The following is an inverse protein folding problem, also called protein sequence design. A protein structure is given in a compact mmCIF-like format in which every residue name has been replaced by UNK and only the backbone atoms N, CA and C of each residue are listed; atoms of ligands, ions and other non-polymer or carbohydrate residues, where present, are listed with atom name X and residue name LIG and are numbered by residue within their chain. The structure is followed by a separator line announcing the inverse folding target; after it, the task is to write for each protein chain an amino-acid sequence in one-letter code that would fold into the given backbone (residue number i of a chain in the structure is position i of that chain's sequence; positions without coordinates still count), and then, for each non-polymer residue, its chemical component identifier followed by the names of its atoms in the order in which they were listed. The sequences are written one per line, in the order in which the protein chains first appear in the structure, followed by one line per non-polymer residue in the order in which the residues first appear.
data_IF_884570893521
#
_entry.id   IF_884570893521
#
_cell.length_a   1.000
_cell.length_b   1.000
_cell.length_c   1.000
_cell.angle_alpha   90.00
_cell.angle_beta   90.00
_cell.angle_gamma   90.00
#
_symmetry.space_group_name_H-M   'P 1'
#
loop_
_entity.id
_entity.type
_entity.pdbx_description
1 polymer ?
#
# COMPACT_ATOMS: atom_id res chain seq x y z
N UNK A 1 -22.77 -13.21 23.70
CA UNK A 1 -21.48 -12.75 22.60
C UNK A 1 -21.91 -11.90 21.17
N UNK A 2 -22.49 -11.04 21.71
CA UNK A 2 -22.79 -10.20 20.55
C UNK A 2 -22.43 -9.86 19.54
N UNK A 3 -22.85 -10.58 18.14
CA UNK A 3 -22.26 -10.22 17.17
C UNK A 3 -22.52 -8.87 16.40
N UNK A 4 -21.60 -7.79 16.50
CA UNK A 4 -21.65 -6.70 15.71
C UNK A 4 -22.00 -6.85 14.44
N UNK A 5 -23.45 -7.04 14.20
CA UNK A 5 -23.86 -7.04 12.29
C UNK A 5 -23.21 -5.14 12.23
N UNK A 6 -22.05 -5.26 10.94
CA UNK A 6 -22.33 -3.77 10.26
C UNK A 6 -23.38 -3.45 9.60
N UNK A 7 -24.17 -2.60 9.53
CA UNK A 7 -25.44 -2.18 8.63
C UNK A 7 -24.37 -1.93 7.33
N UNK A 8 -24.73 -2.26 6.42
CA UNK A 8 -24.44 -1.82 4.95
C UNK A 8 -24.89 -0.32 5.11
N UNK A 9 -23.90 0.78 4.95
CA UNK A 9 -24.16 2.29 4.90
C UNK A 9 -24.27 2.01 3.22
N UNK A 10 -25.52 2.76 3.22
CA UNK A 10 -25.79 2.71 1.81
C UNK A 10 -24.98 3.92 0.66
N UNK A 11 -24.35 2.97 0.51
CA UNK A 11 -23.54 3.77 -0.59
C UNK A 11 -24.13 4.90 -1.34
N UNK A 12 -24.48 5.90 -1.01
CA UNK A 12 -24.69 7.46 -1.75
C UNK A 12 -23.47 7.64 -2.75
N UNK A 13 -23.13 8.03 -3.80
CA UNK A 13 -22.25 8.34 -4.25
C UNK A 13 -22.11 10.02 -3.93
N UNK A 14 -21.35 9.75 -2.70
CA UNK A 14 -20.45 10.84 -2.42
C UNK A 14 -19.24 11.15 -3.70
N UNK A 15 -19.55 10.83 -5.06
CA UNK A 15 -18.80 12.21 -5.55
C UNK A 15 -19.02 13.85 -4.98
N UNK A 16 -18.63 14.32 -3.84
CA UNK A 16 -18.89 15.63 -3.45
C UNK A 16 -17.79 16.26 -4.43
N UNK A 17 -18.32 17.95 -5.04
CA UNK A 17 -17.88 18.04 -5.98
C UNK A 17 -16.09 18.51 -5.28
N UNK A 18 -15.02 17.83 -4.99
CA UNK A 18 -14.54 17.38 -4.56
C UNK A 18 -13.27 19.08 -5.03
N UNK A 19 -13.42 19.13 -6.45
CA UNK A 19 -12.48 19.75 -7.40
C UNK A 19 -12.18 21.17 -7.20
N UNK A 20 -12.49 21.85 -6.06
CA UNK A 20 -12.24 22.84 -5.52
C UNK A 20 -11.67 23.42 -4.64
N UNK A 21 -11.28 22.74 -3.52
CA UNK A 21 -11.05 22.48 -2.22
C UNK A 21 -10.15 21.84 -2.12
N UNK A 22 -10.06 20.36 -2.26
CA UNK A 22 -9.18 20.01 -1.75
C UNK A 22 -7.37 20.04 -2.34
N UNK A 23 -6.62 20.27 -1.21
CA UNK A 23 -4.78 20.88 -1.41
C UNK A 23 -4.13 19.92 -1.00
N UNK A 24 -4.55 18.82 -0.06
CA UNK A 24 -3.68 17.66 0.06
C UNK A 24 -4.58 16.56 -0.72
N UNK A 25 -3.65 15.50 -1.26
CA UNK A 25 -4.61 14.21 -1.09
C UNK A 25 -3.25 13.12 -0.67
N UNK A 26 -3.82 12.22 0.38
CA UNK A 26 -3.01 11.01 1.11
C UNK A 26 -3.56 9.55 0.33
N UNK A 27 -2.84 8.78 -0.45
CA UNK A 27 -3.15 7.32 -1.20
C UNK A 27 -2.68 6.20 -0.20
N UNK A 28 -3.44 6.27 0.97
CA UNK A 28 -2.53 4.65 1.54
C UNK A 28 -3.57 3.65 1.86
N UNK A 29 -4.63 3.73 0.76
CA UNK A 29 -5.44 2.60 0.60
C UNK A 29 -4.78 1.78 -0.01
N UNK A 30 -4.73 0.50 0.54
CA UNK A 30 -4.14 -0.58 -0.15
C UNK A 30 -4.89 -2.19 0.44
N UNK A 31 -4.80 -3.17 -0.32
CA UNK A 31 -4.66 -4.57 0.20
C UNK A 31 -3.51 -4.62 0.79
N UNK A 32 -3.26 -5.54 1.94
CA UNK A 32 -2.22 -5.70 2.78
C UNK A 32 -2.30 -7.50 2.56
N UNK A 33 -3.18 -8.38 1.89
CA UNK A 33 -3.40 -9.44 2.19
C UNK A 33 -2.02 -9.96 1.05
N UNK A 34 -1.41 -10.97 1.90
CA UNK A 34 0.08 -11.76 1.16
C UNK A 34 -0.44 -12.72 0.08
N UNK A 35 -1.43 -13.23 0.63
CA UNK A 35 -2.32 -14.05 -0.16
C UNK A 35 -3.48 -14.19 -1.14
N UNK A 36 -3.59 -12.63 -1.62
CA UNK A 36 -4.34 -12.37 -2.15
C UNK A 36 -4.18 -12.82 -3.86
N UNK A 37 -5.41 -12.93 -4.65
CA UNK A 37 -5.30 -13.29 -5.83
C UNK A 37 -4.53 -11.99 -6.50
N UNK A 38 -3.73 -12.50 -7.83
CA UNK A 38 -3.19 -11.56 -8.27
C UNK A 38 -4.12 -10.25 -9.40
N UNK A 39 -5.48 -11.01 -9.65
CA UNK A 39 -6.09 -9.67 -10.42
C UNK A 39 -7.08 -8.69 -9.53
N UNK A 40 -6.98 -9.55 -8.21
CA UNK A 40 -7.77 -8.19 -6.55
C UNK A 40 -6.45 -7.49 -6.56
N UNK A 41 -5.89 -8.20 -6.07
CA UNK A 41 -4.55 -7.15 -5.57
C UNK A 41 -4.33 -6.10 -6.81
N UNK A 42 -4.33 -6.63 -8.36
CA UNK A 42 -4.23 -5.61 -9.39
C UNK A 42 -4.90 -4.17 -9.04
N UNK A 43 -6.16 -4.76 -9.58
CA UNK A 43 -7.39 -3.97 -9.35
C UNK A 43 -7.39 -2.88 -8.70
N UNK A 44 -7.15 -3.24 -7.10
CA UNK A 44 -7.09 -2.75 -5.83
C UNK A 44 -5.76 -1.44 -5.97
N UNK A 45 -4.64 -2.32 -5.97
CA UNK A 45 -3.18 -1.41 -6.09
C UNK A 45 -3.18 -0.55 -6.88
N UNK A 46 -3.43 -0.92 -8.50
CA UNK A 46 -2.79 -0.74 -9.31
C UNK A 46 -3.95 0.18 -9.99
N UNK A 47 -5.14 -0.26 -10.21
CA UNK A 47 -5.93 0.52 -10.86
C UNK A 47 -6.77 1.49 -10.08
N UNK A 48 -6.82 1.51 -9.13
CA UNK A 48 -7.24 2.32 -7.47
C UNK A 48 -6.33 3.42 -7.69
N UNK A 49 -5.15 3.39 -7.91
CA UNK A 49 -4.33 4.19 -7.92
C UNK A 49 -4.06 5.18 -9.01
N UNK A 50 -4.51 4.28 -10.00
CA UNK A 50 -4.67 5.40 -11.53
C UNK A 50 -6.29 6.27 -11.84
N UNK A 51 -7.08 5.59 -11.20
CA UNK A 51 -8.16 6.26 -10.83
C UNK A 51 -8.13 7.65 -9.98
N UNK A 52 -7.31 7.20 -9.19
CA UNK A 52 -7.14 8.48 -8.32
C UNK A 52 -6.30 9.50 -8.94
N UNK A 53 -5.55 9.10 -9.10
CA UNK A 53 -4.34 10.34 -10.24
C UNK A 53 -5.09 11.06 -11.22
N UNK A 54 -6.33 10.02 -12.03
CA UNK A 54 -6.85 10.82 -12.72
C UNK A 54 -8.17 11.90 -11.97
N UNK A 55 -8.77 11.34 -10.72
CA UNK A 55 -9.13 12.58 -10.18
C UNK A 55 -8.37 13.73 -9.62
N UNK A 56 -6.77 13.36 -9.01
CA UNK A 56 -6.34 14.70 -8.68
C UNK A 56 -5.69 15.56 -9.55
N UNK A 57 -5.84 15.11 -11.39
CA UNK A 57 -5.23 15.86 -12.46
C UNK A 57 -6.99 17.02 -12.60
N UNK A 58 -7.97 16.62 -11.64
CA UNK A 58 -9.46 18.02 -11.85
C UNK A 58 -8.88 18.70 -10.70
N UNK A 59 -8.61 18.55 -9.62
CA UNK A 59 -8.47 19.04 -8.38
C UNK A 59 -6.92 20.34 -8.84
N UNK A 60 -7.74 21.89 -8.82
CA UNK A 60 -7.17 22.95 -8.95
C UNK A 60 -5.98 23.27 -8.15
N UNK A 61 -6.46 22.99 -7.09
CA UNK A 61 -5.33 23.77 -6.03
C UNK A 61 -4.83 22.51 -5.14
N UNK A 62 -4.94 21.22 -5.55
CA UNK A 62 -3.57 19.81 -5.16
C UNK A 62 -2.13 20.80 -5.32
N UNK A 63 -1.41 20.96 -4.19
CA UNK A 63 -0.05 21.09 -3.96
C UNK A 63 0.21 19.73 -3.26
N UNK A 64 0.05 18.80 -2.82
CA UNK A 64 0.69 17.20 -2.72
C UNK A 64 -0.48 16.11 -2.84
N UNK A 65 0.16 14.81 -3.96
CA UNK A 65 -0.13 13.79 -3.84
C UNK A 65 0.54 12.92 -2.61
N UNK A 66 0.06 12.41 -1.70
CA UNK A 66 0.90 11.30 -1.23
C UNK A 66 0.81 10.23 -1.41
N UNK A 67 1.55 9.16 -2.33
CA UNK A 67 1.36 7.73 -2.47
C UNK A 67 2.27 6.72 -1.05
N UNK A 68 1.13 5.89 0.02
CA UNK A 68 1.98 5.32 0.74
C UNK A 68 2.38 3.70 -0.59
N UNK A 69 3.24 3.69 -0.53
CA UNK A 69 4.06 2.32 -0.99
C UNK A 69 4.70 1.37 0.15
N UNK A 70 5.51 0.78 0.17
CA UNK A 70 6.56 0.08 0.95
C UNK A 70 8.15 -0.38 0.83
N UNK A 71 8.68 -0.58 1.36
CA UNK A 71 10.11 -0.51 1.70
C UNK A 71 10.50 -1.50 0.56
N UNK A 72 9.73 -2.76 0.66
CA UNK A 72 8.58 -3.98 0.34
C UNK A 72 9.07 -4.33 -1.31
N UNK A 73 8.50 -2.70 -1.61
CA UNK A 73 8.27 -2.97 -3.37
C UNK A 73 9.20 -3.54 -4.06
N UNK A 74 10.72 -3.70 -3.91
CA UNK A 74 11.64 -3.57 -4.92
C UNK A 74 12.52 -4.79 -3.79
N UNK A 75 11.63 -5.84 -2.93
CA UNK A 75 12.87 -6.73 -2.01
C UNK A 75 13.69 -8.00 -3.06
N UNK A 76 12.98 -8.18 -4.14
CA UNK A 76 14.08 -8.68 -5.30
C UNK A 76 15.20 -8.42 -6.04
N UNK A 77 15.46 -6.57 -5.01
CA UNK A 77 16.99 -6.56 -5.32
C UNK A 77 17.52 -6.50 -3.62
N UNK A 78 18.82 -6.55 -3.86
CA UNK A 78 19.80 -6.31 -3.25
C UNK A 78 20.00 -5.42 -2.47
N UNK A 79 19.92 -4.16 -2.70
CA UNK A 79 19.96 -2.58 -2.67
C UNK A 79 18.57 -1.61 -3.26
N UNK A 80 18.49 -0.95 -2.66
CA UNK A 80 17.35 -0.06 -3.10
C UNK A 80 17.60 1.26 -2.77
N UNK A 81 17.60 2.28 -3.90
CA UNK A 81 17.71 3.58 -3.57
C UNK A 81 16.42 4.62 -3.68
N UNK A 82 16.03 5.70 -3.58
CA UNK A 82 15.23 6.19 -3.48
C UNK A 82 14.75 7.15 -5.24
N UNK A 83 14.61 5.66 -5.91
CA UNK A 83 13.89 5.81 -7.58
C UNK A 83 12.90 4.94 -7.33
N UNK A 84 11.97 5.42 -8.31
CA UNK A 84 11.18 4.08 -9.18
C UNK A 84 12.04 3.10 -10.24
N UNK A 85 11.89 2.24 -9.74
CA UNK A 85 12.26 1.24 -10.64
C UNK A 85 11.11 0.70 -11.86
N UNK A 86 12.05 0.15 -13.09
CA UNK A 86 11.41 -0.33 -14.16
C UNK A 86 10.49 -1.19 -13.72
N UNK A 87 9.02 -1.68 -14.13
CA UNK A 87 8.55 -2.88 -13.54
C UNK A 87 8.70 -4.31 -14.44
N UNK A 88 8.57 -5.57 -13.91
CA UNK A 88 8.84 -6.46 -14.49
C UNK A 88 8.20 -6.70 -15.99
N UNK A 89 7.06 -5.96 -16.12
CA UNK A 89 6.09 -5.99 -17.29
C UNK A 89 5.48 -4.60 -17.08
N UNK A 90 5.14 -4.09 -18.13
CA UNK A 90 4.60 -2.70 -18.37
C UNK A 90 3.03 -3.24 -17.63
N UNK A 91 2.55 -1.91 -16.64
CA UNK A 91 1.39 -2.45 -15.70
C UNK A 91 0.32 -1.87 -16.74
N UNK A 92 0.11 -1.82 -18.00
CA UNK A 92 -1.17 -1.49 -19.01
C UNK A 92 -0.93 -2.96 -19.43
N UNK A 93 -0.32 -3.40 -20.13
CA UNK A 93 0.07 -4.66 -20.72
C UNK A 93 -0.28 -5.87 -19.58
N UNK A 94 -0.27 -5.25 -18.70
CA UNK A 94 -0.64 -6.61 -17.81
C UNK A 94 -2.13 -6.62 -17.29
N UNK A 95 -2.69 -5.40 -16.90
CA UNK A 95 -4.17 -5.14 -16.55
C UNK A 95 -5.01 -5.40 -17.97
N UNK A 96 -4.33 -5.44 -19.08
CA UNK A 96 -5.09 -5.98 -20.57
C UNK A 96 -5.43 -7.67 -20.45
N UNK A 97 -4.16 -8.11 -20.23
CA UNK A 97 -3.72 -9.79 -19.91
C UNK A 97 -4.82 -10.30 -18.73
N UNK A 98 -4.72 -9.62 -17.67
CA UNK A 98 -5.39 -10.10 -16.29
C UNK A 98 -7.37 -9.82 -16.58
N UNK A 99 -7.69 -9.05 -17.42
CA UNK A 99 -8.87 -8.80 -17.25
C UNK A 99 -9.73 -10.08 -18.41
N UNK A 100 -9.10 -10.32 -19.24
CA UNK A 100 -9.86 -11.15 -19.73
C UNK A 100 -9.94 -12.99 -19.53
N UNK A 101 -8.24 -13.02 -18.55
CA UNK A 101 -7.85 -14.19 -18.26
C UNK A 101 -9.03 -14.52 -16.74
N UNK A 102 -9.32 -15.80 -16.73
CA UNK A 102 -10.07 -16.45 -15.49
C UNK A 102 -8.56 -16.18 -14.33
N UNK A 103 -9.65 -17.04 -13.16
CA UNK A 103 -8.71 -17.39 -12.01
C UNK A 103 -7.50 -18.57 -12.38
N UNK A 104 -8.21 -19.66 -13.02
CA UNK A 104 -7.14 -20.71 -13.23
C UNK A 104 -6.01 -20.52 -14.01
N UNK A 105 -6.13 -19.48 -14.76
CA UNK A 105 -4.86 -18.97 -15.83
C UNK A 105 -4.35 -17.97 -15.07
N UNK A 106 -4.62 -16.97 -14.52
CA UNK A 106 -3.77 -16.52 -13.77
C UNK A 106 -3.20 -17.08 -12.24
N UNK A 107 -3.72 -17.69 -12.34
CA UNK A 107 -2.86 -18.45 -10.56
C UNK A 107 -1.59 -19.46 -11.25
N UNK A 108 -1.47 -19.86 -12.58
CA UNK A 108 -0.59 -20.14 -13.67
C UNK A 108 -0.17 -19.43 -13.41
N UNK A 109 -0.02 -18.19 -14.13
CA UNK A 109 1.24 -17.09 -14.27
C UNK A 109 2.20 -16.12 -13.54
N UNK A 110 0.58 -16.60 -12.34
CA UNK A 110 1.24 -15.67 -11.22
C UNK A 110 3.11 -15.73 -10.68
N UNK A 111 3.41 -17.43 -10.43
CA UNK A 111 4.38 -17.63 -9.98
C UNK A 111 5.28 -16.90 -11.34
N UNK A 112 5.47 -16.80 -12.64
CA UNK A 112 6.16 -16.73 -13.30
C UNK A 112 6.90 -14.92 -13.19
N UNK A 113 5.48 -14.34 -13.27
CA UNK A 113 5.41 -12.42 -12.52
C UNK A 113 5.75 -12.54 -11.54
N UNK A 114 5.53 -13.04 -10.17
CA UNK A 114 6.48 -12.71 -8.89
C UNK A 114 8.22 -13.18 -9.20
N UNK A 115 8.61 -13.70 -9.94
CA UNK A 115 9.77 -14.41 -9.74
C UNK A 115 10.03 -14.29 -8.52
N UNK A 116 11.37 -13.49 -8.13
CA UNK A 116 11.82 -13.63 -6.83
C UNK A 116 11.12 -12.65 -6.12
N UNK A 117 10.25 -12.59 -5.98
CA UNK A 117 8.95 -11.62 -4.64
C UNK A 117 8.39 -13.02 -3.89
N UNK A 118 8.37 -12.48 -2.60
CA UNK A 118 7.71 -13.27 -1.89
C UNK A 118 6.12 -13.31 -2.32
N UNK A 119 5.30 -12.64 -2.71
CA UNK A 119 3.90 -11.86 -2.78
C UNK A 119 3.38 -11.25 -3.87
N UNK A 120 1.96 -11.29 -4.11
CA UNK A 120 1.48 -10.71 -5.22
C UNK A 120 1.43 -8.95 -4.74
N UNK A 121 1.39 -8.77 -3.24
CA UNK A 121 1.24 -7.18 -2.46
C UNK A 121 2.61 -7.04 -3.18
N UNK A 122 4.22 -7.21 -2.84
CA UNK A 122 5.03 -6.33 -2.86
C UNK A 122 5.10 -6.05 -4.94
N UNK A 123 4.63 -7.09 -5.87
CA UNK A 123 4.54 -6.88 -7.24
C UNK A 123 3.47 -5.71 -7.35
N UNK A 124 2.50 -5.81 -6.37
CA UNK A 124 1.48 -4.76 -7.13
C UNK A 124 1.83 -3.19 -6.29
N UNK A 125 2.14 -3.18 -5.46
CA UNK A 125 3.12 -2.33 -4.93
C UNK A 125 4.08 -1.52 -5.94
N UNK A 126 5.15 -2.07 -6.35
CA UNK A 126 5.99 -1.83 -7.69
C UNK A 126 5.05 -1.48 -8.87
N UNK A 127 4.46 -1.96 -9.86
CA UNK A 127 3.77 -1.68 -10.26
C UNK A 127 2.69 -0.13 -10.00
N UNK A 128 1.92 -0.05 -9.14
CA UNK A 128 1.39 1.06 -8.69
C UNK A 128 2.57 2.31 -8.54
N UNK A 129 3.82 1.92 -8.48
CA UNK A 129 4.50 3.43 -8.10
C UNK A 129 5.06 3.45 -9.86
N UNK A 130 5.17 2.67 -10.33
CA UNK A 130 5.47 2.87 -12.10
C UNK A 130 4.04 3.55 -12.95
N UNK A 131 2.93 2.92 -12.44
CA UNK A 131 1.51 3.73 -13.48
C UNK A 131 1.58 4.99 -12.37
N UNK A 132 1.86 4.84 -11.21
CA UNK A 132 1.76 6.37 -10.48
C UNK A 132 2.82 7.60 -11.13
N UNK A 133 3.96 7.04 -11.60
CA UNK A 133 5.01 8.54 -11.80
C UNK A 133 4.26 8.70 -13.65
N UNK A 134 3.84 7.81 -14.33
CA UNK A 134 3.29 7.56 -15.52
C UNK A 134 1.69 8.62 -15.43
N UNK A 135 0.89 8.43 -14.51
CA UNK A 135 -0.26 8.93 -14.97
C UNK A 135 -0.10 9.85 -14.17
N UNK A 136 0.78 10.64 -13.07
CA UNK A 136 0.90 11.96 -12.34
C UNK A 136 1.77 12.81 -13.34
N UNK A 137 2.27 12.81 -14.33
CA UNK A 137 3.14 13.19 -14.88
C UNK A 137 3.41 14.97 -13.99
N UNK A 138 2.45 15.80 -14.20
CA UNK A 138 3.00 17.40 -13.44
C UNK A 138 2.05 17.31 -11.78
N UNK A 139 1.33 16.52 -11.52
CA UNK A 139 1.34 16.52 -10.03
C UNK A 139 2.46 16.34 -9.28
N UNK A 140 2.32 17.17 -8.32
CA UNK A 140 3.00 17.06 -6.90
C UNK A 140 2.95 16.04 -6.32
N UNK A 141 3.62 15.05 -6.52
CA UNK A 141 3.60 14.03 -6.32
C UNK A 141 4.95 13.16 -4.99
N UNK A 142 4.59 12.64 -3.90
CA UNK A 142 5.58 12.22 -2.58
C UNK A 142 4.97 10.69 -2.43
N UNK A 143 6.61 9.69 -2.93
CA UNK A 143 6.12 8.44 -2.69
C UNK A 143 6.90 8.05 -1.17
N UNK A 144 6.10 7.40 -0.42
CA UNK A 144 6.26 6.97 1.21
C UNK A 144 6.86 5.49 1.04
N UNK A 145 7.56 5.09 1.76
CA UNK A 145 8.10 3.37 1.56
C UNK A 145 8.03 2.87 2.94
N UNK A 146 6.93 2.74 4.03
CA UNK A 146 7.58 2.27 5.24
C UNK A 146 7.53 1.01 5.19
N UNK A 147 8.60 0.48 6.14
CA UNK A 147 8.95 -0.84 6.76
C UNK A 147 7.87 -1.41 7.38
N UNK A 148 7.42 -2.88 8.15
CA UNK A 148 6.87 -3.25 8.68
C UNK A 148 6.06 -2.48 9.65
N UNK A 149 5.01 -1.78 9.62
CA UNK A 149 4.07 -0.96 10.63
C UNK A 149 3.64 -1.68 11.64
N UNK A 150 3.66 -1.73 12.58
CA UNK A 150 3.89 -2.50 13.99
C UNK A 150 2.64 -1.19 14.60
N UNK A 151 2.76 -1.59 15.91
CA UNK A 151 1.88 -1.09 17.34
C UNK A 151 2.12 0.65 17.10
N UNK A 152 1.26 1.34 17.70
CA UNK A 152 1.69 2.55 18.11
C UNK A 152 2.94 2.66 19.26
N UNK A 153 3.41 3.29 19.31
CA UNK A 153 5.13 3.69 20.42
C UNK A 153 4.03 4.56 21.35
N UNK A 154 3.52 5.80 20.64
CA UNK A 154 3.37 7.07 22.11
C UNK A 154 2.22 7.61 21.61
N UNK A 155 1.49 8.24 20.50
CA UNK A 155 0.50 8.82 20.71
C UNK A 155 -0.54 8.94 19.40
N UNK A 156 -1.23 8.87 19.88
CA UNK A 156 -2.47 9.25 21.29
C UNK A 156 -2.50 8.19 22.04
N UNK A 157 -2.21 6.62 21.78
CA UNK A 157 -2.76 5.42 22.42
C UNK A 157 -1.38 4.24 22.14
N UNK A 158 -0.06 4.52 23.35
CA UNK A 158 0.32 3.23 22.88
C UNK A 158 -0.06 1.81 22.99
N UNK A 159 0.65 0.98 22.05
CA UNK A 159 0.34 -0.18 21.66
C UNK A 159 -0.68 -0.10 20.90
N UNK A 160 -1.57 0.60 20.87
CA UNK A 160 -2.91 0.75 19.71
C UNK A 160 -2.27 0.11 18.66
N UNK A 161 -3.06 -0.85 17.67
CA UNK A 161 -2.69 -1.52 16.34
C UNK A 161 -4.36 -1.78 16.31
N UNK A 162 -5.30 -1.45 15.16
CA UNK A 162 -6.10 -1.86 14.27
C UNK A 162 -6.35 -3.54 13.50
N UNK A 163 -5.60 -4.12 13.70
CA UNK A 163 -5.19 -5.48 13.39
C UNK A 163 -4.59 -6.09 13.91
N UNK A 164 -4.67 -7.54 13.37
CA UNK A 164 -4.10 -8.99 13.83
C UNK A 164 -3.08 -9.28 12.65
N UNK A 165 -2.70 -8.46 11.85
CA UNK A 165 -1.90 -9.05 10.21
C UNK A 165 -0.23 -8.88 10.60
N UNK A 166 0.15 -10.25 9.98
CA UNK A 166 1.71 -10.03 10.22
C UNK A 166 2.32 -9.81 11.54
N UNK A 167 3.27 -9.56 12.26
CA UNK A 167 3.87 -9.18 13.37
C UNK A 167 2.74 -9.00 14.58
N UNK A 168 1.90 -8.38 14.32
CA UNK A 168 0.95 -8.37 15.22
C UNK A 168 0.41 -9.41 15.79
N UNK A 169 -0.07 -10.28 15.13
CA UNK A 169 -0.73 -11.52 15.34
C UNK A 169 0.45 -12.34 15.96
N UNK A 170 1.80 -12.66 15.69
CA UNK A 170 2.39 -13.83 16.39
C UNK A 170 2.62 -12.40 17.71
N UNK A 171 3.14 -11.50 17.93
CA UNK A 171 3.18 -10.73 19.46
C UNK A 171 2.02 -11.39 20.26
N UNK A 172 0.54 -11.18 19.57
CA UNK A 172 -0.17 -11.12 20.36
C UNK A 172 -0.50 -12.86 20.70
N UNK A 173 -0.08 -13.73 19.48
CA UNK A 173 -0.02 -15.51 20.06
C UNK A 173 0.78 -15.97 20.81
N UNK A 174 1.95 -15.43 20.89
CA UNK A 174 3.40 -15.09 22.43
C UNK A 174 2.71 -14.86 23.40
N UNK A 175 2.13 -13.48 23.15
CA UNK A 175 1.80 -13.19 24.73
C UNK A 175 0.66 -13.59 25.03
N UNK A 176 -0.32 -14.46 24.32
CA UNK A 176 -1.50 -15.76 25.11
C UNK A 176 -0.70 -17.14 25.50
N UNK A 177 0.67 -17.13 24.91
CA UNK A 177 1.10 -18.35 25.12
C UNK A 177 1.11 -19.42 23.97
N UNK A 178 0.40 -18.90 22.92
CA UNK A 178 -0.33 -19.94 21.95
C UNK A 178 0.95 -20.60 20.63
N UNK A 179 1.87 -19.44 20.60
CA UNK A 179 2.82 -19.70 19.95
C UNK A 179 4.36 -19.64 20.89
N UNK A 180 4.80 -20.65 21.03
CA UNK A 180 6.05 -20.97 21.97
C UNK A 180 7.43 -21.33 21.23
N UNK A 181 6.96 -21.32 19.84
CA UNK A 181 8.17 -21.89 18.71
C UNK A 181 7.90 -21.17 17.46
N UNK A 182 9.16 -20.97 16.71
CA UNK A 182 8.70 -19.92 15.22
C UNK A 182 10.00 -20.77 14.79
N UNK A 183 9.78 -20.77 13.47
CA UNK A 183 10.81 -21.52 12.37
C UNK A 183 11.49 -19.83 12.07
N UNK A 184 13.12 -19.78 12.17
CA UNK A 184 13.33 -18.33 11.92
C UNK A 184 15.27 -18.23 12.00
N UNK A 185 16.09 -17.50 11.14
CA UNK A 185 16.95 -17.44 11.88
C UNK A 185 16.91 -16.45 13.10
N UNK A 186 17.51 -16.62 14.22
CA UNK A 186 18.39 -15.60 14.52
C UNK A 186 18.77 -14.77 15.08
N UNK A 187 19.62 -14.27 13.17
CA UNK A 187 20.40 -13.31 12.65
C UNK A 187 19.67 -12.62 11.83
N UNK A 188 17.95 -12.91 11.92
CA UNK A 188 17.36 -12.12 10.43
C UNK A 188 16.84 -10.78 11.40
N UNK A 189 16.95 -9.82 10.45
CA UNK A 189 16.39 -8.86 11.09
C UNK A 189 14.89 -8.00 10.60
N UNK A 190 14.16 -8.06 11.63
CA UNK A 190 12.24 -7.32 11.54
C UNK A 190 12.56 -5.96 11.50
N UNK A 191 12.52 -4.96 10.23
CA UNK A 191 12.20 -4.16 10.63
C UNK A 191 11.00 -3.64 10.83
N UNK A 192 10.38 -3.58 12.27
CA UNK A 192 8.95 -2.65 13.03
C UNK A 192 8.95 -1.42 12.96
N UNK A 193 8.24 -0.68 12.33
CA UNK A 193 8.23 0.79 12.53
C UNK A 193 6.80 1.11 13.48
N UNK A 194 7.10 1.94 14.29
CA UNK A 194 5.48 2.22 14.71
C UNK A 194 4.87 3.19 13.53
N UNK A 195 3.11 2.69 14.13
CA UNK A 195 2.20 3.69 13.01
C UNK A 195 2.66 5.01 13.54
N UNK A 196 2.47 5.57 14.46
CA UNK A 196 2.79 6.98 14.78
C UNK A 196 3.71 7.89 14.34
N UNK A 197 4.56 6.89 14.06
CA UNK A 197 6.25 7.81 13.15
C UNK A 197 5.91 7.87 11.91
N UNK A 198 4.70 6.96 11.08
CA UNK A 198 4.88 6.90 9.74
C UNK A 198 3.61 7.30 9.70
N UNK A 199 2.80 7.63 10.18
CA UNK A 199 1.48 8.76 10.05
C UNK A 199 2.23 10.42 10.33
N UNK A 200 2.89 10.38 11.34
CA UNK A 200 3.40 11.84 11.44
C UNK A 200 4.34 12.21 10.03
N UNK A 201 5.39 11.17 9.57
CA UNK A 201 6.18 11.72 8.41
C UNK A 201 5.35 11.48 7.29
N UNK A 202 4.22 11.50 7.27
CA UNK A 202 3.30 11.52 6.07
C UNK A 202 2.78 12.69 6.16
N UNK A 203 2.48 12.83 6.95
CA UNK A 203 1.99 14.53 7.37
C UNK A 203 3.22 15.50 7.06
N UNK A 204 4.06 15.24 7.62
CA UNK A 204 5.16 15.90 7.82
C UNK A 204 5.81 16.05 6.10
N UNK A 205 5.67 14.88 5.34
CA UNK A 205 6.08 15.03 3.88
C UNK A 205 4.90 16.09 2.83
N UNK A 206 3.89 15.72 3.61
CA UNK A 206 2.52 16.72 3.07
C UNK A 206 3.24 18.32 3.09
N UNK A 207 3.00 18.59 4.19
CA UNK A 207 3.30 19.90 4.79
C UNK A 207 4.78 20.35 4.11
N UNK A 208 6.04 20.14 4.23
CA UNK A 208 6.77 20.21 3.34
C UNK A 208 6.81 20.31 2.22
N UNK A 209 6.16 19.84 1.31
CA UNK A 209 5.87 20.03 0.20
C UNK A 209 4.92 21.14 -0.49
N UNK A 210 4.05 21.07 0.90
CA UNK A 210 2.91 22.50 0.60
C UNK A 210 3.69 23.78 1.00
N UNK A 211 5.06 23.76 1.81
CA UNK A 211 5.38 24.85 2.43
C UNK A 211 7.00 25.80 1.08
N UNK A 212 7.15 24.59 0.45
CA UNK A 212 8.57 24.86 -0.71
C UNK A 212 7.91 24.38 -1.92
N UNK A 213 6.97 24.74 -2.24
CA UNK A 213 5.96 25.58 -3.11
C UNK A 213 6.30 27.06 -3.56
#
# INVERSE_FOLDING_TARGET
MGGQKWKQVQTHKIVVPCNFQVSIVIHSAATVKFDEQLKDAVEMNVVGTTRLVALCHKMKNLVALVHVSTAYANCDRAETEEKVYDPPVAPQKLLEAIRWMDNDMITLITPKLLGNRPNTYTLTKALAETQLVEDAKQLPVIIIRPSIVGAMWKDPLPGWTDNINGPTGIFAAVGKGVLTNMCGSVNSKADIIPVDIVANMIIVAAAHRATTT
#
